data_IF_400317448637
#
_entry.id   IF_400317448637
#
_cell.length_a   1.000
_cell.length_b   1.000
_cell.length_c   1.000
_cell.angle_alpha   90.00
_cell.angle_beta   90.00
_cell.angle_gamma   90.00
#
_symmetry.space_group_name_H-M   'P 1'
#
loop_
_entity.id
_entity.type
_entity.pdbx_description
1 polymer ?
#
# COMPACT_ATOMS: atom_id res chain seq x y z
N UNK A 1 55.66 -14.62 -44.07
CA UNK A 1 56.54 -13.65 -43.78
C UNK A 1 55.77 -12.67 -43.83
N UNK A 2 56.16 -11.41 -42.65
CA UNK A 2 56.20 -9.99 -42.84
C UNK A 2 55.32 -8.98 -43.69
N UNK A 3 54.12 -8.45 -42.78
CA UNK A 3 53.59 -7.10 -42.73
C UNK A 3 52.67 -6.74 -43.87
N UNK A 4 51.90 -5.61 -43.20
CA UNK A 4 51.94 -4.35 -42.53
C UNK A 4 50.25 -3.59 -41.59
N UNK A 5 50.70 -3.42 -40.63
CA UNK A 5 49.51 -2.54 -40.17
C UNK A 5 48.51 -1.27 -40.80
N UNK A 6 47.72 -1.38 -40.23
CA UNK A 6 46.66 0.39 -39.94
C UNK A 6 45.96 0.53 -40.62
N UNK A 7 44.83 0.41 -40.65
CA UNK A 7 43.82 1.81 -39.71
C UNK A 7 42.75 1.90 -39.12
N UNK A 8 42.77 2.17 -37.86
CA UNK A 8 41.63 2.70 -36.59
C UNK A 8 40.42 3.14 -37.26
N UNK A 9 39.43 2.52 -36.84
CA UNK A 9 38.05 3.21 -36.59
C UNK A 9 37.84 2.48 -34.81
N UNK A 10 38.07 3.40 -33.76
CA UNK A 10 37.40 3.63 -33.04
C UNK A 10 36.09 3.37 -32.40
N UNK A 11 35.79 2.72 -31.94
CA UNK A 11 34.71 1.75 -31.08
C UNK A 11 33.82 3.04 -30.89
N UNK A 12 32.87 2.82 -31.26
CA UNK A 12 31.49 3.43 -30.71
C UNK A 12 30.67 2.76 -29.54
N UNK A 13 31.59 3.13 -28.33
CA UNK A 13 30.37 3.09 -27.06
C UNK A 13 29.15 4.06 -27.59
N UNK A 14 28.11 3.73 -27.67
CA UNK A 14 26.79 4.47 -27.35
C UNK A 14 27.00 4.07 -25.71
N UNK A 15 27.46 5.35 -25.17
CA UNK A 15 27.05 5.55 -23.34
C UNK A 15 25.17 6.15 -23.94
N UNK A 16 24.47 5.32 -23.81
CA UNK A 16 23.36 5.75 -23.80
C UNK A 16 23.23 6.19 -22.06
N UNK A 17 23.41 7.77 -21.89
CA UNK A 17 22.79 8.50 -21.17
C UNK A 17 21.20 8.22 -20.41
N UNK A 18 21.13 7.18 -20.35
CA UNK A 18 19.93 7.29 -19.37
C UNK A 18 19.20 7.55 -18.12
N UNK A 19 19.05 9.15 -18.83
CA UNK A 19 17.97 9.98 -17.65
C UNK A 19 17.26 9.71 -16.69
N UNK A 20 17.80 9.74 -15.58
CA UNK A 20 17.08 8.98 -14.10
C UNK A 20 15.90 9.72 -14.85
N UNK A 21 14.64 8.56 -15.60
CA UNK A 21 13.18 9.16 -14.53
C UNK A 21 12.89 9.70 -13.49
N UNK A 22 12.92 10.93 -13.24
CA UNK A 22 12.74 11.32 -11.94
C UNK A 22 11.24 10.96 -11.75
N UNK A 23 10.68 10.55 -11.85
CA UNK A 23 8.85 10.27 -11.16
C UNK A 23 8.83 11.13 -10.29
N UNK A 24 8.03 12.12 -10.52
CA UNK A 24 7.82 13.19 -9.73
C UNK A 24 6.25 12.58 -9.45
N UNK A 25 6.18 12.18 -8.14
CA UNK A 25 4.74 11.24 -7.53
C UNK A 25 3.66 12.53 -7.36
N UNK A 26 3.07 12.65 -8.58
CA UNK A 26 2.34 13.91 -8.35
C UNK A 26 1.47 13.68 -7.06
N UNK A 27 1.02 14.69 -5.96
CA UNK A 27 -0.28 14.38 -5.02
C UNK A 27 -1.52 14.01 -5.95
N UNK A 28 -2.26 13.00 -5.25
CA UNK A 28 -3.06 12.38 -5.73
C UNK A 28 -4.85 13.61 -5.64
N UNK A 29 -5.46 13.28 -6.38
CA UNK A 29 -6.01 14.54 -7.08
C UNK A 29 -7.40 14.25 -5.63
N UNK A 30 -8.46 14.94 -5.70
CA UNK A 30 -9.62 14.79 -4.67
C UNK A 30 -10.31 13.46 -4.39
N UNK A 31 -10.80 13.27 -5.70
CA UNK A 31 -11.59 11.57 -6.19
C UNK A 31 -10.00 10.45 -5.48
N UNK A 32 -9.32 10.62 -5.95
CA UNK A 32 -8.15 9.39 -5.97
C UNK A 32 -7.92 9.39 -4.39
N UNK A 33 -7.50 10.49 -3.23
CA UNK A 33 -7.60 10.54 -2.06
C UNK A 33 -8.85 9.90 -1.50
N UNK A 34 -10.19 10.65 -1.95
CA UNK A 34 -11.32 9.79 -1.08
C UNK A 34 -11.43 8.37 -1.30
N UNK A 35 -10.78 7.86 -2.54
CA UNK A 35 -10.63 6.49 -2.41
C UNK A 35 -9.70 5.40 -2.18
N UNK A 36 -8.45 6.26 -1.74
CA UNK A 36 -7.44 5.63 -1.06
C UNK A 36 -7.96 5.82 0.53
N UNK A 37 -8.81 6.59 0.70
CA UNK A 37 -8.92 6.94 2.58
C UNK A 37 -10.33 5.94 2.68
N UNK A 38 -11.03 5.73 2.06
CA UNK A 38 -12.21 4.24 1.92
C UNK A 38 -11.86 2.44 1.78
N UNK A 39 -10.25 2.77 0.63
CA UNK A 39 -9.71 1.62 1.03
C UNK A 39 -8.80 0.98 2.22
N UNK A 40 -8.30 2.32 2.75
CA UNK A 40 -7.72 2.27 4.08
C UNK A 40 -8.43 1.78 5.36
N UNK A 41 -10.06 2.79 5.26
CA UNK A 41 -11.09 2.46 6.42
C UNK A 41 -11.45 1.03 6.41
N UNK A 42 -11.84 0.47 4.99
CA UNK A 42 -11.94 -1.14 4.97
C UNK A 42 -11.06 -1.96 5.28
N UNK A 43 -9.89 -1.72 5.36
CA UNK A 43 -8.70 -2.41 6.24
C UNK A 43 -9.07 -2.22 7.77
N UNK A 44 -9.10 -1.09 7.68
CA UNK A 44 -9.17 -0.17 9.37
C UNK A 44 -10.24 -1.23 10.57
N UNK A 45 -11.70 -1.30 9.62
CA UNK A 45 -12.65 -1.70 9.92
C UNK A 45 -12.67 -2.97 10.44
N UNK A 46 -11.89 -3.92 9.12
CA UNK A 46 -11.49 -5.57 9.56
C UNK A 46 -10.74 -5.67 10.69
N UNK A 47 -10.11 -4.55 10.66
CA UNK A 47 -8.63 -4.47 12.27
C UNK A 47 -9.51 -4.18 13.63
N UNK A 48 -10.07 -3.10 13.49
CA UNK A 48 -10.91 -2.80 14.57
C UNK A 48 -11.53 -4.34 14.67
N UNK A 49 -12.40 -4.62 14.45
CA UNK A 49 -13.33 -6.29 14.49
C UNK A 49 -12.36 -7.47 15.02
N UNK A 50 -11.41 -7.58 15.14
CA UNK A 50 -10.11 -8.23 15.11
C UNK A 50 -9.83 -8.08 16.57
N UNK A 51 -9.27 -6.63 17.02
CA UNK A 51 -8.92 -6.53 17.98
C UNK A 51 -10.30 -6.17 18.90
N UNK A 52 -11.76 -5.86 18.46
CA UNK A 52 -12.79 -6.15 19.76
C UNK A 52 -13.18 -7.45 19.84
N UNK A 53 -13.43 -8.02 18.51
CA UNK A 53 -14.34 -9.33 18.73
C UNK A 53 -13.50 -10.92 18.89
N UNK A 54 -12.10 -11.12 18.76
CA UNK A 54 -11.12 -11.60 18.23
C UNK A 54 -10.01 -11.87 19.64
N UNK A 55 -9.69 -10.73 20.27
CA UNK A 55 -8.71 -10.60 20.77
C UNK A 55 -7.38 -10.18 19.89
N UNK A 56 -7.46 -10.51 18.83
CA UNK A 56 -6.06 -9.82 17.78
C UNK A 56 -5.98 -8.49 17.98
N UNK A 57 -5.16 -7.83 18.28
CA UNK A 57 -5.07 -6.33 18.23
C UNK A 57 -3.77 -6.23 16.86
N UNK A 58 -4.07 -5.28 16.37
CA UNK A 58 -3.34 -5.01 15.43
C UNK A 58 -2.69 -3.73 15.58
N UNK A 59 -1.18 -3.59 14.95
CA UNK A 59 -0.31 -2.89 15.39
C UNK A 59 -0.91 -1.33 14.29
N UNK A 60 -1.36 -0.50 15.05
CA UNK A 60 -2.02 0.87 14.22
C UNK A 60 -0.92 1.80 13.47
N UNK A 61 0.64 1.73 14.15
CA UNK A 61 1.72 2.56 13.48
C UNK A 61 2.14 2.23 12.34
N UNK A 62 2.06 0.73 12.67
CA UNK A 62 2.81 -0.69 11.40
C UNK A 62 1.67 -0.43 10.18
N UNK A 63 0.40 -0.14 9.94
CA UNK A 63 -0.78 0.14 9.39
C UNK A 63 -0.76 1.32 8.65
N UNK A 64 -0.40 2.04 9.22
CA UNK A 64 -0.43 3.48 8.40
C UNK A 64 1.37 3.67 8.21
N UNK A 65 1.89 3.19 8.37
CA UNK A 65 3.79 3.07 7.59
C UNK A 65 3.37 1.85 6.50
N UNK A 66 2.42 1.02 6.31
CA UNK A 66 2.29 -0.02 5.74
C UNK A 66 1.19 0.34 4.37
N UNK A 67 0.56 1.62 4.45
CA UNK A 67 -0.61 1.98 3.84
C UNK A 67 -0.01 2.74 2.76
N UNK A 68 1.05 3.07 2.47
CA UNK A 68 1.35 3.81 1.30
C UNK A 68 1.97 2.66 0.38
N UNK A 69 2.43 1.59 0.60
CA UNK A 69 2.53 0.27 0.18
C UNK A 69 1.49 -0.30 -0.53
N UNK A 70 0.33 -0.15 0.64
CA UNK A 70 -1.00 -0.96 -0.15
C UNK A 70 -1.86 0.10 -1.25
N UNK A 71 -1.24 1.34 -1.25
CA UNK A 71 -2.02 2.39 -1.98
C UNK A 71 -1.17 2.21 -3.32
N UNK A 72 -0.06 1.87 -3.31
CA UNK A 72 0.68 1.71 -4.68
C UNK A 72 0.42 0.28 -5.14
N UNK A 73 0.11 -0.66 -4.15
CA UNK A 73 -0.15 -2.17 -5.12
C UNK A 73 -1.75 -1.94 -5.81
N UNK A 74 -2.31 -0.67 -5.37
CA UNK A 74 -3.67 -0.46 -5.92
C UNK A 74 -3.49 0.44 -7.05
N UNK A 75 -2.09 0.32 -7.62
CA UNK A 75 -2.03 1.80 -8.62
C UNK A 75 -2.38 3.51 -8.42
N UNK A 76 -2.31 3.60 -6.90
CA UNK A 76 -2.29 5.08 -6.63
C UNK A 76 -0.39 4.73 -6.61
N UNK A 77 0.02 6.01 -6.92
CA UNK A 77 1.32 7.25 -6.67
C UNK A 77 1.51 7.79 -5.35
N UNK A 78 0.80 7.75 -4.81
CA UNK A 78 1.10 8.77 -3.47
C UNK A 78 -0.39 8.60 -2.76
N UNK A 79 0.15 9.01 -1.31
CA UNK A 79 -1.27 8.97 -0.18
C UNK A 79 -0.89 10.16 0.49
N UNK A 80 -0.29 11.49 0.01
CA UNK A 80 -0.07 12.70 0.24
C UNK A 80 -1.53 13.19 0.31
N UNK A 81 -1.75 13.77 1.45
CA UNK A 81 -3.03 14.61 1.72
C UNK A 81 -4.35 14.15 2.20
N UNK A 82 -4.05 12.82 2.29
CA UNK A 82 -5.11 12.08 2.83
C UNK A 82 -5.72 12.21 4.30
N UNK A 83 -7.10 12.27 4.70
CA UNK A 83 -7.26 12.42 5.73
C UNK A 83 -7.21 11.55 6.71
N UNK A 84 -6.63 10.92 8.01
CA UNK A 84 -6.31 10.38 9.10
C UNK A 84 -7.86 10.15 9.44
N UNK A 85 -8.29 11.21 10.05
CA UNK A 85 -9.44 11.48 10.35
C UNK A 85 -10.88 10.84 9.93
N UNK A 86 -10.73 11.31 8.08
CA UNK A 86 -11.53 10.58 7.53
C UNK A 86 -11.38 8.88 7.96
N UNK A 87 -10.33 8.33 7.79
CA UNK A 87 -9.96 6.90 7.65
C UNK A 87 -10.11 6.02 8.69
N UNK A 88 -10.23 7.05 10.01
CA UNK A 88 -10.63 6.90 11.36
C UNK A 88 -12.44 6.71 11.30
N UNK A 89 -12.80 7.24 11.13
CA UNK A 89 -14.27 7.76 11.11
C UNK A 89 -14.98 6.95 10.34
N UNK A 90 -14.84 6.32 9.32
CA UNK A 90 -15.40 5.62 7.92
C UNK A 90 -15.24 4.21 8.50
N UNK A 91 -13.92 3.92 8.79
CA UNK A 91 -13.23 2.73 9.70
C UNK A 91 -14.45 2.04 11.31
N UNK A 92 -14.84 3.62 11.73
CA UNK A 92 -15.71 2.97 12.80
C UNK A 92 -17.31 2.66 12.33
N UNK A 93 -17.57 3.11 11.35
CA UNK A 93 -18.84 2.85 10.73
C UNK A 93 -19.01 1.58 9.85
N UNK A 94 -17.68 1.11 9.18
CA UNK A 94 -17.55 -0.17 8.42
C UNK A 94 -17.25 -1.22 9.79
N UNK A 95 -16.34 -0.97 10.61
CA UNK A 95 -16.83 -2.03 11.88
C UNK A 95 -18.29 -1.94 12.71
N UNK A 96 -18.69 -1.24 12.70
CA UNK A 96 -20.21 -1.35 13.02
C UNK A 96 -21.34 -2.05 12.25
N UNK A 97 -20.83 -2.27 11.19
CA UNK A 97 -21.53 -2.85 10.11
C UNK A 97 -21.17 -3.90 10.24
N UNK A 98 -19.82 -4.40 10.27
CA UNK A 98 -19.22 -5.81 10.38
C UNK A 98 -19.76 -6.55 11.44
N UNK A 99 -19.75 -5.58 12.60
CA UNK A 99 -20.39 -6.09 14.19
C UNK A 99 -21.94 -6.89 14.03
N UNK A 100 -22.54 -6.07 13.12
CA UNK A 100 -23.93 -5.92 13.22
C UNK A 100 -24.13 -7.56 12.52
N UNK A 101 -23.40 -7.72 11.30
CA UNK A 101 -23.55 -8.77 10.53
C UNK A 101 -22.96 -10.08 11.47
N UNK A 102 -21.44 -9.93 12.24
CA UNK A 102 -20.81 -11.26 12.72
C UNK A 102 -20.70 -10.60 14.36
N UNK A 103 -21.69 -10.72 15.03
CA UNK A 103 -21.71 -9.59 16.62
C UNK A 103 -20.39 -10.56 17.57
N UNK A 104 -20.14 -11.73 17.63
CA UNK A 104 -19.75 -13.12 18.20
C UNK A 104 -18.48 -13.26 17.60
N UNK A 105 -18.01 -12.64 16.30
CA UNK A 105 -16.20 -12.96 16.20
C UNK A 105 -16.59 -14.15 15.00
N UNK A 106 -17.54 -14.30 14.45
CA UNK A 106 -17.43 -15.50 13.06
C UNK A 106 -16.94 -14.81 11.74
N UNK A 107 -16.23 -13.44 11.72
CA UNK A 107 -15.39 -13.28 10.68
C UNK A 107 -13.89 -13.26 10.98
N UNK A 108 -13.90 -13.73 12.18
CA UNK A 108 -12.50 -13.31 12.85
C UNK A 108 -11.03 -14.33 11.89
N UNK A 109 -11.15 -15.37 11.40
CA UNK A 109 -10.61 -15.74 10.57
C UNK A 109 -10.81 -15.36 9.05
N UNK A 110 -11.22 -14.99 8.56
CA UNK A 110 -11.45 -14.58 7.35
C UNK A 110 -10.94 -13.07 7.52
N UNK A 111 -11.50 -12.20 8.04
CA UNK A 111 -10.52 -10.76 7.77
C UNK A 111 -9.08 -11.27 8.69
N UNK A 112 -8.57 -12.21 9.56
CA UNK A 112 -7.20 -11.75 9.76
C UNK A 112 -6.76 -12.23 8.33
N UNK A 113 -7.07 -13.45 7.42
CA UNK A 113 -6.59 -13.52 6.36
C UNK A 113 -6.34 -12.72 5.57
N UNK A 114 -7.68 -11.80 5.34
CA UNK A 114 -7.80 -10.87 4.57
C UNK A 114 -6.75 -9.54 4.28
N UNK A 115 -6.58 -9.38 6.18
CA UNK A 115 -5.30 -8.31 6.68
C UNK A 115 -4.11 -8.91 6.31
N UNK A 116 -3.53 -10.28 6.74
CA UNK A 116 -2.36 -10.75 6.27
C UNK A 116 -2.05 -10.51 4.57
N UNK A 117 -2.95 -11.07 3.98
CA UNK A 117 -2.79 -10.97 2.58
C UNK A 117 -2.76 -9.66 1.89
N UNK A 118 -3.28 -8.79 2.78
CA UNK A 118 -3.35 -7.04 1.77
C UNK A 118 -2.45 -6.46 2.65
N UNK A 119 -1.76 -6.78 3.86
CA UNK A 119 -0.57 -6.15 4.73
C UNK A 119 0.48 -7.61 5.33
N UNK A 120 1.18 -8.17 3.86
CA UNK A 120 1.83 -9.25 4.76
C UNK A 120 3.65 -9.14 5.69
N UNK A 121 3.96 -7.72 5.61
CA UNK A 121 4.78 -6.74 6.28
C UNK A 121 3.80 -6.23 7.89
N UNK A 122 3.02 -6.86 8.52
CA UNK A 122 2.00 -6.37 9.54
C UNK A 122 2.16 -7.48 10.12
N UNK A 123 3.13 -7.63 11.28
CA UNK A 123 3.46 -8.87 12.16
C UNK A 123 1.98 -9.29 12.89
N UNK A 124 2.20 -10.77 13.03
CA UNK A 124 0.95 -11.63 13.66
C UNK A 124 0.28 -10.62 14.81
N UNK A 125 -0.77 -11.20 15.04
CA UNK A 125 -1.84 -10.42 15.59
C UNK A 125 -1.60 -10.89 17.28
#
# INVERSE_FOLDING_TARGET
MTGNISTKICGLVIVALSSPLVFANEAPNAQERQEIEMLLAEAAGKMIYLTKQCDKPVDKDKFKELSKLKAFSEGYESIEGISWENVRDEANQNYGELKAKGPNGEFCEQYEKDIKNAYPFLKPL
#
